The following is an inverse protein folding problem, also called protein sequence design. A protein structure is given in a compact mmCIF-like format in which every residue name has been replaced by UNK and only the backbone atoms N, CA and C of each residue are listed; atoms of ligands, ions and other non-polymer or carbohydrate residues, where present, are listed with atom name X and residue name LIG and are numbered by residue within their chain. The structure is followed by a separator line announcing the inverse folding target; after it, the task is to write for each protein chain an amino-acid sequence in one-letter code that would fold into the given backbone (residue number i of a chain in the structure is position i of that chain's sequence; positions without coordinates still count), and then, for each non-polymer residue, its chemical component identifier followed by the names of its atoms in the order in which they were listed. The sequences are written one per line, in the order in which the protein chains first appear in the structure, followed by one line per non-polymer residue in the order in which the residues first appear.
data_IF_496554625165
#
_entry.id   IF_496554625165
#
_cell.length_a   1.000
_cell.length_b   1.000
_cell.length_c   1.000
_cell.angle_alpha   90.00
_cell.angle_beta   90.00
_cell.angle_gamma   90.00
#
_symmetry.space_group_name_H-M   'P 1'
#
loop_
_entity.id
_entity.type
_entity.pdbx_description
1 polymer ?
#
# COMPACT_ATOMS: atom_id res chain seq x y z
N UNK A 1 8.98 -6.31 46.23
CA UNK A 1 9.23 -4.60 45.03
C UNK A 1 9.31 -5.14 43.87
N UNK A 2 8.25 -5.81 43.56
CA UNK A 2 8.29 -6.59 42.00
C UNK A 2 7.92 -5.75 40.78
N UNK A 3 8.38 -5.03 40.13
CA UNK A 3 8.43 -3.91 39.12
C UNK A 3 7.83 -4.54 38.07
N UNK A 4 6.19 -4.43 37.63
CA UNK A 4 5.25 -4.42 37.05
C UNK A 4 6.00 -4.12 36.03
N UNK A 5 6.03 -4.99 34.83
CA UNK A 5 6.55 -5.19 33.11
C UNK A 5 5.54 -4.50 32.68
N UNK A 6 5.48 -3.23 32.71
CA UNK A 6 4.23 -2.47 31.44
C UNK A 6 4.38 -2.96 30.00
N UNK A 7 4.02 -3.83 29.24
CA UNK A 7 3.33 -4.21 28.20
C UNK A 7 2.69 -3.17 27.56
N UNK A 8 3.73 -2.24 26.98
CA UNK A 8 3.18 -1.35 26.43
C UNK A 8 3.09 -1.79 25.01
N UNK A 9 1.36 -2.00 25.06
CA UNK A 9 0.84 -2.05 23.59
C UNK A 9 0.41 -1.39 22.83
N UNK A 10 1.66 -1.38 21.69
CA UNK A 10 1.61 -0.07 20.74
C UNK A 10 0.29 -0.43 20.42
N UNK A 11 -0.85 0.31 19.89
CA UNK A 11 -2.48 -0.08 19.49
C UNK A 11 -1.90 0.51 18.08
N UNK A 12 -1.87 -0.72 17.17
CA UNK A 12 -2.24 -1.26 15.61
C UNK A 12 -2.77 -0.87 14.84
N UNK A 13 -3.27 0.17 14.05
CA UNK A 13 -4.26 0.11 13.32
C UNK A 13 -4.09 0.74 11.92
N UNK A 14 -5.34 0.17 11.10
CA UNK A 14 -5.07 0.01 9.66
C UNK A 14 -5.25 1.73 9.17
N UNK A 15 -3.90 2.08 8.49
CA UNK A 15 -3.52 3.15 8.37
C UNK A 15 -4.51 3.24 6.76
N UNK A 16 -3.98 3.10 5.68
CA UNK A 16 -4.74 2.55 4.29
C UNK A 16 -5.34 1.22 3.91
N UNK A 17 -5.97 0.97 3.18
CA UNK A 17 -6.05 -0.22 1.96
C UNK A 17 -6.61 0.16 1.31
N UNK A 18 -6.04 -0.16 0.45
CA UNK A 18 -6.72 0.18 -1.26
C UNK A 18 -6.63 -1.02 -2.42
N UNK A 19 -7.17 -1.19 -3.09
CA UNK A 19 -7.49 -2.56 -4.47
C UNK A 19 -6.82 -1.40 -5.90
N UNK A 20 -5.89 -1.56 -6.71
CA UNK A 20 -6.19 -1.22 -7.30
C UNK A 20 -5.31 -1.76 -8.62
N UNK A 21 -5.54 -1.54 -10.02
CA UNK A 21 -5.16 -2.28 -11.12
C UNK A 21 -4.09 -1.15 -11.65
N UNK A 22 -2.85 -1.15 -12.46
CA UNK A 22 -2.26 -0.21 -13.68
C UNK A 22 -2.74 0.06 -14.61
N UNK A 23 -3.84 -1.40 -15.06
CA UNK A 23 -3.74 -1.93 -16.25
C UNK A 23 -4.71 -0.56 -16.85
N UNK A 24 -5.87 -0.74 -15.99
CA UNK A 24 -7.24 0.33 -15.90
C UNK A 24 -7.00 2.04 -16.43
N UNK A 25 -6.02 2.30 -16.48
CA UNK A 25 -5.27 3.67 -16.28
C UNK A 25 -4.63 3.48 -17.73
N UNK A 26 -4.92 4.15 -19.28
CA UNK A 26 -4.92 4.17 -20.50
C UNK A 26 -3.60 4.85 -20.71
N UNK A 27 -4.14 6.19 -19.76
CA UNK A 27 -3.61 7.72 -20.43
C UNK A 27 -3.55 8.55 -18.93
N UNK A 28 -2.52 9.58 -19.21
CA UNK A 28 -2.36 10.53 -18.34
C UNK A 28 -3.79 11.62 -18.38
N UNK A 29 -4.06 11.71 -16.48
CA UNK A 29 -5.21 12.29 -16.35
C UNK A 29 -6.03 10.89 -16.19
N UNK A 30 -5.87 9.87 -16.37
CA UNK A 30 -6.83 8.80 -15.83
C UNK A 30 -6.51 8.00 -14.70
N UNK A 31 -5.50 8.63 -13.68
CA UNK A 31 -4.97 7.90 -12.59
C UNK A 31 -6.10 7.44 -11.96
N UNK A 32 -7.18 7.44 -11.53
CA UNK A 32 -8.22 7.12 -10.56
C UNK A 32 -9.28 6.04 -11.04
N UNK A 33 -8.41 5.83 -12.76
CA UNK A 33 -9.57 4.56 -13.27
C UNK A 33 -8.62 3.16 -13.03
N UNK A 34 -7.50 3.80 -11.75
CA UNK A 34 -6.43 2.23 -11.47
C UNK A 34 -7.09 1.86 -10.32
N UNK A 35 -7.86 2.60 -9.45
CA UNK A 35 -8.59 2.48 -7.95
C UNK A 35 -10.05 1.72 -8.03
N UNK A 36 -9.70 0.55 -7.69
CA UNK A 36 -10.73 -0.30 -7.56
C UNK A 36 -11.31 -0.38 -6.21
N UNK A 37 -10.99 0.06 -5.49
CA UNK A 37 -11.46 0.20 -3.47
C UNK A 37 -10.38 1.45 -2.74
N UNK A 38 -10.99 1.96 -2.13
CA UNK A 38 -9.88 2.62 -1.18
C UNK A 38 -10.48 2.57 0.34
N UNK A 39 -10.14 2.40 1.36
CA UNK A 39 -10.30 2.65 3.00
C UNK A 39 -9.44 3.21 3.16
N UNK A 40 -9.29 4.32 3.88
CA UNK A 40 -11.22 4.70 4.50
C UNK A 40 -11.59 5.71 3.40
N UNK A 41 -12.82 5.41 3.50
CA UNK A 41 -13.56 5.77 2.28
C UNK A 41 -13.67 7.21 1.77
N UNK A 42 -13.60 8.47 3.47
CA UNK A 42 -13.36 9.70 3.54
C UNK A 42 -11.85 10.64 2.78
N UNK A 43 -11.14 9.96 2.75
CA UNK A 43 -9.79 10.68 1.87
C UNK A 43 -10.14 11.61 0.68
N UNK A 44 -9.40 12.32 0.08
CA UNK A 44 -9.67 12.93 -0.89
C UNK A 44 -8.82 12.01 -2.00
N UNK A 45 -9.95 12.18 -3.43
CA UNK A 45 -9.41 11.66 -4.23
C UNK A 45 -7.95 11.68 -4.96
N UNK A 46 -7.52 12.68 -4.61
CA UNK A 46 -6.03 13.31 -5.61
C UNK A 46 -5.25 12.77 -4.23
N UNK A 47 -5.14 12.67 -3.14
CA UNK A 47 -4.04 11.75 -1.90
C UNK A 47 -4.19 10.44 -1.97
N UNK A 48 -5.55 9.53 -2.65
CA UNK A 48 -5.84 8.11 -2.97
C UNK A 48 -4.42 8.05 -4.31
N UNK A 49 -4.94 8.95 -5.29
CA UNK A 49 -4.14 8.44 -6.32
C UNK A 49 -2.99 8.55 -5.94
N UNK A 50 -2.19 9.70 -4.95
CA UNK A 50 -0.65 9.85 -5.05
C UNK A 50 -0.44 8.65 -3.88
N UNK A 51 -1.28 8.10 -2.92
CA UNK A 51 -1.04 7.11 -2.19
C UNK A 51 -0.80 5.87 -3.23
N UNK A 52 -1.36 5.66 -4.47
CA UNK A 52 -1.53 4.61 -5.46
C UNK A 52 0.10 4.29 -5.95
N UNK A 53 0.15 5.88 -6.96
CA UNK A 53 1.50 6.13 -7.32
C UNK A 53 2.72 6.05 -6.62
N UNK A 54 2.73 6.07 -5.38
CA UNK A 54 3.69 6.35 -4.27
C UNK A 54 4.09 4.48 -4.31
N UNK A 55 3.12 3.84 -4.16
CA UNK A 55 3.53 2.29 -3.61
C UNK A 55 3.55 1.50 -5.14
N UNK A 56 3.05 2.21 -6.31
CA UNK A 56 3.03 1.45 -7.56
C UNK A 56 4.88 1.85 -7.78
N UNK A 57 5.37 2.70 -7.62
CA UNK A 57 6.59 3.19 -7.62
C UNK A 57 7.65 2.71 -6.98
N UNK A 58 7.41 2.16 -5.82
CA UNK A 58 7.96 1.36 -4.86
C UNK A 58 8.05 -0.07 -5.38
N UNK A 59 7.08 -0.59 -5.49
CA UNK A 59 7.02 -1.74 -5.81
C UNK A 59 7.67 -2.04 -7.68
N UNK A 60 7.56 -1.27 -8.41
CA UNK A 60 8.91 -0.98 -9.79
C UNK A 60 10.17 -0.60 -9.22
N UNK A 61 10.29 0.22 -8.25
CA UNK A 61 11.28 -0.18 -7.84
C UNK A 61 12.76 -0.92 -7.26
N UNK A 62 11.64 -2.03 -6.56
CA UNK A 62 12.12 -2.90 -6.18
C UNK A 62 12.31 -3.85 -7.14
N UNK A 63 11.71 -4.14 -7.93
CA UNK A 63 11.37 -5.13 -9.06
C UNK A 63 12.31 -5.11 -10.20
N UNK A 64 13.35 -4.18 -10.06
CA UNK A 64 14.97 -3.63 -10.18
C UNK A 64 16.07 -4.51 -10.02
N UNK A 65 15.47 -4.85 -8.68
CA UNK A 65 16.39 -5.50 -7.82
C UNK A 65 16.47 -6.93 -7.68
N UNK A 66 15.01 -7.65 -7.80
CA UNK A 66 14.56 -9.08 -7.03
C UNK A 66 13.22 -9.09 -8.19
N UNK A 67 13.57 -9.24 -9.62
CA UNK A 67 12.62 -9.86 -10.60
C UNK A 67 11.86 -10.78 -10.32
N UNK A 68 12.43 -11.85 -9.87
CA UNK A 68 11.24 -13.04 -9.14
C UNK A 68 11.19 -13.43 -8.09
N UNK A 69 11.66 -12.48 -7.17
CA UNK A 69 11.22 -11.93 -5.47
C UNK A 69 10.23 -10.92 -5.56
N UNK A 70 8.75 -11.20 -5.51
CA UNK A 70 8.32 -9.25 -5.46
C UNK A 70 8.05 -9.09 -3.91
N UNK A 71 8.54 -7.68 -3.94
CA UNK A 71 7.97 -7.14 -2.74
C UNK A 71 7.00 -7.32 -2.14
N UNK A 72 7.07 -7.82 -1.43
CA UNK A 72 5.21 -8.21 -0.28
C UNK A 72 5.39 -7.23 1.27
N UNK A 73 6.40 -6.69 1.32
CA UNK A 73 6.43 -5.78 2.72
C UNK A 73 7.38 -4.99 2.46
N UNK A 74 7.21 -3.30 3.09
CA UNK A 74 8.13 -2.59 3.51
C UNK A 74 7.83 -1.86 5.02
N UNK A 75 8.80 -1.54 5.55
CA UNK A 75 8.99 -1.45 6.91
C UNK A 75 9.42 -0.20 7.07
N UNK A 76 7.98 1.27 7.16
CA UNK A 76 8.80 2.43 8.08
C UNK A 76 8.96 2.80 9.40
N UNK A 77 9.70 3.46 9.97
CA UNK A 77 10.01 4.06 10.96
C UNK A 77 8.47 4.04 11.78
N UNK A 78 7.40 4.17 11.22
CA UNK A 78 6.13 4.39 11.72
C UNK A 78 4.42 3.58 11.41
N UNK A 79 4.89 3.23 10.45
CA UNK A 79 3.94 2.05 9.49
C UNK A 79 4.88 0.71 8.97
N UNK A 80 3.61 0.05 8.20
CA UNK A 80 4.21 -0.66 7.45
C UNK A 80 3.35 -1.01 6.36
N UNK A 81 3.64 -0.82 5.10
CA UNK A 81 3.09 -1.58 3.62
C UNK A 81 3.45 -3.11 3.67
N UNK A 82 1.81 -3.19 3.62
CA UNK A 82 1.96 -5.18 2.83
C UNK A 82 1.47 -4.71 1.29
N UNK A 83 1.90 -5.59 0.43
CA UNK A 83 2.11 -5.72 -0.98
C UNK A 83 1.06 -7.13 -0.99
N UNK A 84 0.07 -7.52 -1.75
CA UNK A 84 -0.66 -8.59 -2.26
C UNK A 84 -1.14 -8.07 -3.65
N UNK A 85 -0.56 -9.44 -4.38
CA UNK A 85 -1.08 -9.47 -5.85
C UNK A 85 -1.40 -10.86 -6.10
N UNK A 86 -3.00 -11.05 -6.44
CA UNK A 86 -3.67 -12.33 -5.87
C UNK A 86 -3.68 -12.91 -7.62
N UNK A 87 -3.81 -11.77 -8.50
CA UNK A 87 -3.98 -11.75 -9.80
C UNK A 87 -2.76 -11.23 -10.58
N UNK A 88 -1.98 -11.19 -11.56
CA UNK A 88 -0.98 -9.90 -12.44
C UNK A 88 -1.48 -8.67 -12.36
N UNK A 89 -3.07 -8.51 -12.72
CA UNK A 89 -3.25 -7.39 -12.76
C UNK A 89 -3.72 -6.70 -11.89
N UNK A 90 -4.03 -7.42 -10.43
CA UNK A 90 -4.62 -6.53 -9.29
C UNK A 90 -3.49 -6.51 -8.23
N UNK A 91 -3.28 -5.45 -7.35
CA UNK A 91 -2.51 -5.22 -5.83
C UNK A 91 -3.82 -4.63 -5.33
N UNK A 92 -3.19 -5.30 -4.19
CA UNK A 92 -3.88 -4.93 -2.96
C UNK A 92 -3.24 -4.41 -2.12
N UNK A 93 -2.98 -2.98 -1.02
CA UNK A 93 -1.99 -2.56 -0.10
C UNK A 93 -2.61 -2.16 1.26
N UNK A 94 -2.17 -2.48 1.93
CA UNK A 94 -2.51 -2.07 3.27
C UNK A 94 -1.49 -1.89 4.90
#
# INVERSE_FOLDING_TARGET
MTSTTEHNSSNVYLVDYFIYSPILCEKEGQEQRKLLYYYPSNVDIDRQILTIGYCEGLVKFTETFAFDDPCECVHFQKNRLLFYKPENDICLVM
#
